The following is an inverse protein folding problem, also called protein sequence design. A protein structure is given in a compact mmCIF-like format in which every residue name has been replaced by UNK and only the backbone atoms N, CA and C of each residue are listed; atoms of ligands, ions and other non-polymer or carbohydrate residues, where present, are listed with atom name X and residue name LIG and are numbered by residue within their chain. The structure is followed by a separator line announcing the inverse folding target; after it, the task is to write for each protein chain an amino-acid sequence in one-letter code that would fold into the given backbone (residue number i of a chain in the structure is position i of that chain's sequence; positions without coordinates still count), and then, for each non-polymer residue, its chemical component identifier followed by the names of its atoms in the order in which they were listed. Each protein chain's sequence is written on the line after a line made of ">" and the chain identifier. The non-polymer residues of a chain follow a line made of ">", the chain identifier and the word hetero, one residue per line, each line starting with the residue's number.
data_IF_601682915303
#
_entry.id   IF_601682915303
#
_cell.length_a   1.000
_cell.length_b   1.000
_cell.length_c   1.000
_cell.angle_alpha   90.00
_cell.angle_beta   90.00
_cell.angle_gamma   90.00
#
_symmetry.space_group_name_H-M   'P 1'
#
loop_
_entity.id
_entity.type
_entity.pdbx_description
1 polymer ?
#
# COMPACT_ATOMS: atom_id res chain seq x y z
N UNK A 1 -13.07 7.76 5.71
CA UNK A 1 -13.02 8.47 6.93
C UNK A 1 -11.83 9.31 5.71
N UNK A 2 -11.21 10.79 6.15
CA UNK A 2 -10.35 11.52 5.26
C UNK A 2 -8.92 11.02 5.78
N UNK A 3 -7.72 10.62 4.97
CA UNK A 3 -6.57 10.47 5.09
C UNK A 3 -6.00 11.81 5.58
N UNK A 4 -6.10 12.19 6.33
CA UNK A 4 -5.13 13.54 7.04
C UNK A 4 -4.01 14.05 5.79
N UNK A 5 -3.54 13.13 5.00
CA UNK A 5 -2.70 13.99 3.44
C UNK A 5 -3.34 13.75 2.69
N UNK A 6 -4.87 13.97 2.49
CA UNK A 6 -5.47 13.87 0.86
C UNK A 6 -5.04 14.96 -0.04
N UNK A 7 -4.44 15.84 0.44
CA UNK A 7 -4.18 16.69 -0.73
C UNK A 7 -2.57 16.49 -1.50
N UNK A 8 -1.97 15.20 -0.50
CA UNK A 8 -0.64 14.12 -1.23
C UNK A 8 -1.27 13.04 -1.61
N UNK A 9 -2.12 12.40 -1.38
CA UNK A 9 -2.43 11.00 -1.43
C UNK A 9 -3.05 10.90 -3.21
N UNK A 10 -2.12 9.83 -3.85
CA UNK A 10 -1.85 9.45 -5.08
C UNK A 10 -2.17 8.15 -5.34
N UNK A 11 -3.83 7.90 -5.31
CA UNK A 11 -3.96 6.32 -5.95
C UNK A 11 -3.45 6.55 -7.37
N UNK A 12 -2.49 5.07 -7.54
CA UNK A 12 -1.97 4.49 -8.25
C UNK A 12 -2.86 3.49 -8.88
N UNK A 13 -3.64 2.28 -8.27
CA UNK A 13 -4.62 1.70 -8.61
C UNK A 13 -5.16 1.22 -7.42
N UNK A 14 -6.26 0.36 -7.87
CA UNK A 14 -7.41 -0.99 -7.28
C UNK A 14 -7.43 -1.94 -7.85
N UNK A 15 -6.73 -2.89 -7.55
CA UNK A 15 -6.47 -4.05 -8.22
C UNK A 15 -6.93 -5.45 -7.82
N UNK A 16 -7.71 -5.96 -8.17
CA UNK A 16 -8.60 -7.51 -7.40
C UNK A 16 -7.19 -7.93 -7.14
N UNK A 17 -7.32 -8.70 -5.68
CA UNK A 17 -6.45 -9.75 -5.31
C UNK A 17 -6.63 -10.99 -5.89
N UNK A 18 -4.96 -11.22 -6.20
CA UNK A 18 -5.15 -13.14 -6.84
C UNK A 18 -5.44 -13.92 -5.64
N UNK A 19 -5.22 -15.12 -6.49
CA UNK A 19 -5.64 -15.95 -5.39
C UNK A 19 -4.51 -16.34 -4.67
N UNK A 20 -3.06 -16.82 -5.02
CA UNK A 20 -2.06 -17.38 -4.03
C UNK A 20 -1.81 -16.06 -2.85
N UNK A 21 -1.94 -14.53 -3.21
CA UNK A 21 -1.71 -13.34 -2.44
C UNK A 21 -3.24 -13.36 -1.27
N UNK A 22 -4.30 -13.91 -1.60
CA UNK A 22 -5.62 -14.07 -0.79
C UNK A 22 -5.32 -15.52 -0.10
N UNK A 23 -5.05 -16.38 -0.80
CA UNK A 23 -4.02 -17.65 0.25
C UNK A 23 -3.13 -17.41 1.40
N UNK A 24 -2.84 -16.60 0.61
CA UNK A 24 -1.23 -16.15 1.87
C UNK A 24 -2.07 -15.22 3.36
N UNK A 25 -2.80 -14.30 2.87
CA UNK A 25 -3.90 -13.64 3.46
C UNK A 25 -4.17 -13.88 4.84
N UNK A 26 -5.29 -15.10 4.10
CA UNK A 26 -5.75 -16.22 5.03
C UNK A 26 -5.06 -16.98 6.06
N UNK A 27 -3.63 -16.92 5.99
CA UNK A 27 -2.68 -17.57 6.62
C UNK A 27 -2.21 -16.79 7.65
N UNK A 28 -2.26 -14.99 7.55
CA UNK A 28 -2.02 -14.09 8.59
C UNK A 28 -3.15 -13.66 9.76
N UNK A 29 -2.44 -13.69 10.80
CA UNK A 29 -3.90 -13.46 11.98
C UNK A 29 -4.52 -12.22 12.03
N UNK A 30 -3.78 -11.33 11.88
CA UNK A 30 -4.85 -10.09 10.81
C UNK A 30 -5.38 -9.42 9.90
N UNK A 31 -5.56 -10.87 9.39
CA UNK A 31 -7.01 -10.29 7.88
C UNK A 31 -7.88 -10.59 8.78
N UNK A 32 -9.01 -9.25 8.67
CA UNK A 32 -10.09 -9.48 8.51
C UNK A 32 -11.43 -10.32 8.44
N UNK A 33 -11.32 -11.28 8.86
CA UNK A 33 -12.52 -12.25 7.43
C UNK A 33 -13.90 -11.38 7.82
N UNK A 34 -14.17 -10.88 8.11
CA UNK A 34 -15.55 -10.05 8.35
C UNK A 34 -15.52 -8.78 7.19
N UNK A 35 -14.12 -8.24 6.74
CA UNK A 35 -14.52 -7.10 5.51
C UNK A 35 -14.06 -7.69 4.79
N UNK A 36 -14.56 -7.79 3.61
CA UNK A 36 -14.17 -8.22 1.70
C UNK A 36 -13.54 -7.97 1.19
N UNK A 37 -12.37 -7.78 1.83
CA UNK A 37 -10.97 -7.21 1.14
C UNK A 37 -10.96 -8.07 -0.01
N UNK A 38 -11.08 -7.27 -1.16
CA UNK A 38 -11.38 -7.79 -2.74
C UNK A 38 -10.30 -6.95 -3.59
N UNK A 39 -9.65 -6.21 -3.16
CA UNK A 39 -8.58 -5.28 -3.79
C UNK A 39 -7.26 -4.94 -2.83
N UNK A 40 -6.33 -5.00 -3.68
CA UNK A 40 -5.29 -4.31 -3.55
C UNK A 40 -5.20 -2.53 -3.68
N UNK A 41 -5.36 -1.83 -2.87
CA UNK A 41 -5.40 -0.30 -3.22
C UNK A 41 -3.53 0.41 -3.05
N UNK A 42 -3.52 0.59 -3.83
CA UNK A 42 -1.79 0.81 -4.08
C UNK A 42 -1.61 2.31 -4.29
N UNK A 43 -0.96 3.34 -3.57
CA UNK A 43 -0.98 4.60 -3.53
C UNK A 43 0.23 5.04 -2.98
N UNK A 44 0.78 6.48 -3.94
CA UNK A 44 1.62 7.58 -3.15
C UNK A 44 1.48 8.12 -2.26
N UNK A 45 2.00 8.07 -1.28
CA UNK A 45 1.47 9.30 0.23
C UNK A 45 2.92 10.27 0.22
N UNK A 46 2.41 11.79 0.62
CA UNK A 46 3.17 12.78 0.99
C UNK A 46 3.37 12.67 2.35
N UNK A 47 4.82 13.03 2.61
CA UNK A 47 4.97 12.05 4.38
C UNK A 47 5.16 13.82 4.60
N UNK A 48 5.14 14.51 5.95
CA UNK A 48 5.21 15.60 6.30
C UNK A 48 6.57 15.13 6.86
N UNK A 49 7.77 15.53 7.13
CA UNK A 49 8.93 15.44 8.42
C UNK A 49 8.97 16.23 9.20
N UNK A 50 9.38 16.23 11.21
CA UNK A 50 9.24 17.30 11.58
C UNK A 50 10.49 18.41 11.33
N UNK A 51 10.51 18.23 10.44
CA UNK A 51 12.16 18.74 9.83
C UNK A 51 11.64 19.83 8.70
N UNK A 52 11.48 21.19 8.93
CA UNK A 52 11.30 22.19 8.08
C UNK A 52 11.95 22.50 7.06
N UNK A 53 12.58 21.65 6.32
CA UNK A 53 13.01 21.52 5.08
C UNK A 53 12.40 21.21 3.93
N UNK A 54 12.64 21.93 3.12
CA UNK A 54 11.62 22.33 1.75
C UNK A 54 11.49 21.22 0.87
N UNK A 55 12.19 20.47 1.13
CA UNK A 55 11.44 19.16 0.22
C UNK A 55 10.82 17.98 0.48
N UNK A 56 10.02 17.95 -0.74
CA UNK A 56 9.00 16.64 -0.09
C UNK A 56 9.57 15.60 0.07
N UNK A 57 8.53 14.59 0.46
CA UNK A 57 8.84 13.21 0.82
C UNK A 57 7.87 12.46 0.83
N UNK A 58 8.29 10.99 -0.06
CA UNK A 58 7.10 10.20 -0.42
C UNK A 58 7.46 8.69 0.20
N UNK A 59 6.54 8.17 0.64
CA UNK A 59 6.06 6.77 0.36
C UNK A 59 4.91 5.93 -0.54
N UNK A 60 5.14 4.27 -0.65
CA UNK A 60 4.26 3.71 -1.47
C UNK A 60 4.02 2.91 0.20
N UNK A 61 2.27 3.31 -0.07
CA UNK A 61 1.17 2.54 0.96
C UNK A 61 0.37 1.42 0.09
N UNK A 62 0.19 0.00 0.70
CA UNK A 62 -0.62 -0.35 -0.02
C UNK A 62 -1.94 -0.53 1.03
N UNK A 63 -3.14 -0.94 0.45
CA UNK A 63 -4.33 -1.35 2.00
C UNK A 63 -4.75 -2.23 1.34
N UNK A 64 -5.45 -3.45 2.25
CA UNK A 64 -6.72 -3.82 1.74
C UNK A 64 -7.82 -3.03 1.54
N UNK A 65 -8.37 -3.56 0.41
CA UNK A 65 -9.58 -2.80 0.28
C UNK A 65 -10.64 -3.89 -0.60
N UNK A 66 -11.75 -3.21 -0.73
CA UNK A 66 -13.03 -3.76 -1.87
C UNK A 66 -13.12 -3.38 -2.62
N UNK A 67 -14.23 -3.45 -4.09
CA UNK A 67 -14.15 -2.66 -4.89
C UNK A 67 -14.22 -1.66 -5.18
N UNK A 68 -15.22 -1.02 -4.26
CA UNK A 68 -15.57 0.53 -4.35
C UNK A 68 -14.37 1.73 -3.98
N UNK A 69 -13.10 1.00 -3.36
CA UNK A 69 -11.65 1.42 -2.83
C UNK A 69 -12.24 1.87 -1.21
N UNK A 70 -13.02 1.13 -0.63
CA UNK A 70 -13.16 1.45 0.75
C UNK A 70 -11.83 0.59 1.22
N UNK A 71 -11.45 1.43 2.51
CA UNK A 71 -10.05 1.07 2.83
C UNK A 71 -9.91 1.73 4.27
N UNK A 72 -9.12 0.71 5.22
CA UNK A 72 -8.22 1.45 6.49
C UNK A 72 -7.24 1.81 6.58
N UNK A 73 -7.26 3.75 6.28
CA UNK A 73 -5.94 3.97 6.31
C UNK A 73 -4.97 4.19 7.33
N UNK A 74 -5.51 3.61 8.63
CA UNK A 74 -4.53 3.55 9.97
C UNK A 74 -3.86 1.97 9.78
N UNK A 75 -4.49 0.99 8.44
CA UNK A 75 -3.99 -0.18 8.86
C UNK A 75 -3.76 -0.67 7.35
N UNK A 76 -2.07 0.26 6.97
CA UNK A 76 -1.47 -0.78 5.72
C UNK A 76 -1.19 -2.04 5.83
N UNK A 77 -1.38 -2.22 4.79
CA UNK A 77 -0.67 -4.44 4.65
C UNK A 77 1.08 -3.74 4.52
N UNK A 78 1.06 -2.63 3.69
CA UNK A 78 2.82 -2.45 3.30
C UNK A 78 3.16 -0.57 3.49
N UNK A 79 4.42 -0.72 3.80
CA UNK A 79 4.70 0.57 3.41
C UNK A 79 6.04 0.88 3.27
N UNK A 80 6.53 1.40 2.39
CA UNK A 80 7.95 1.56 1.58
C UNK A 80 9.05 1.88 3.15
N UNK A 81 9.67 2.34 2.35
CA UNK A 81 11.09 3.52 3.24
C UNK A 81 10.51 4.83 2.45
N UNK A 82 10.91 5.76 3.42
CA UNK A 82 10.45 7.13 2.79
C UNK A 82 11.80 7.13 1.88
N UNK A 83 11.08 8.11 0.72
CA UNK A 83 11.81 8.61 -0.23
C UNK A 83 12.18 10.10 -0.67
N UNK A 84 13.22 10.29 -0.94
CA UNK A 84 13.13 12.04 -1.35
C UNK A 84 12.64 12.53 -2.81
N UNK A 85 12.17 11.98 -3.45
CA UNK A 85 11.62 11.63 -5.28
C UNK A 85 10.42 11.23 -5.14
N UNK A 86 9.47 11.78 -5.64
CA UNK A 86 8.43 11.55 -6.38
C UNK A 86 8.43 10.59 -7.59
N UNK A 87 9.11 10.37 -8.41
CA UNK A 87 9.90 9.66 -9.17
C UNK A 87 10.15 8.21 -9.10
N UNK A 88 10.97 8.16 -7.81
CA UNK A 88 10.99 6.98 -7.26
C UNK A 88 10.14 6.40 -6.78
N UNK A 89 9.44 7.14 -6.03
CA UNK A 89 8.16 6.54 -5.30
C UNK A 89 7.19 6.19 -6.43
N UNK A 90 7.11 6.82 -7.63
CA UNK A 90 6.05 6.19 -8.56
C UNK A 90 6.58 4.54 -9.39
N UNK A 91 7.78 4.82 -9.39
CA UNK A 91 8.68 3.85 -10.12
C UNK A 91 8.57 2.57 -9.26
N UNK A 92 8.74 2.42 -7.77
CA UNK A 92 8.52 1.45 -6.94
C UNK A 92 6.86 1.12 -6.83
N UNK A 93 5.73 2.45 -6.97
CA UNK A 93 4.16 1.75 -7.04
C UNK A 93 3.87 0.81 -8.32
N UNK A 94 4.62 1.45 -9.88
CA UNK A 94 4.47 0.65 -10.51
C UNK A 94 4.78 -0.84 -10.93
N UNK A 95 6.08 -0.98 -9.89
CA UNK A 95 6.84 -2.02 -9.90
C UNK A 95 6.32 -2.79 -8.91
N UNK A 96 5.26 -2.35 -8.24
CA UNK A 96 4.38 -3.30 -6.78
C UNK A 96 2.65 -3.67 -7.74
N UNK A 97 2.32 -2.38 -8.80
CA UNK A 97 1.42 -2.39 -9.56
C UNK A 97 1.34 -4.09 -10.28
N UNK A 98 2.84 -3.99 -10.97
CA UNK A 98 3.11 -5.01 -11.77
C UNK A 98 3.18 -6.75 -10.50
N UNK A 99 4.01 -6.67 -9.84
CA UNK A 99 3.67 -7.57 -8.71
C UNK A 99 2.11 -8.11 -8.45
N UNK A 100 1.19 -7.11 -8.36
CA UNK A 100 0.19 -7.66 -7.56
C UNK A 100 -0.75 -8.51 -8.84
N UNK A 101 -0.50 -7.63 -9.98
CA UNK A 101 -0.99 -8.35 -10.87
C UNK A 101 -0.46 -9.84 -11.36
N UNK A 102 0.57 -10.03 -11.03
CA UNK A 102 1.64 -11.42 -11.03
C UNK A 102 1.07 -12.33 -9.90
N UNK A 103 -0.07 -11.96 -8.73
CA UNK A 103 -0.24 -12.38 -7.63
C UNK A 103 0.94 -12.62 -6.80
N UNK A 104 1.70 -11.89 -6.87
CA UNK A 104 2.93 -12.21 -5.83
C UNK A 104 3.07 -10.64 -4.83
N UNK A 105 2.35 -10.29 -4.33
CA UNK A 105 2.12 -8.85 -3.51
C UNK A 105 2.38 -9.29 -1.69
N UNK A 106 1.98 -10.50 -1.64
CA UNK A 106 2.16 -11.19 -0.34
C UNK A 106 2.81 -11.15 -0.13
N UNK A 107 4.42 -11.78 -0.76
CA UNK A 107 5.69 -11.88 -0.15
C UNK A 107 6.55 -10.29 0.61
N UNK A 108 6.02 -9.35 0.23
CA UNK A 108 6.53 -8.20 0.84
C UNK A 108 6.14 -7.56 2.19
N UNK A 109 5.09 -8.05 2.72
CA UNK A 109 4.83 -8.50 4.20
C UNK A 109 5.93 -9.32 4.94
N UNK A 110 6.05 -10.84 4.05
CA UNK A 110 6.89 -11.58 4.82
C UNK A 110 8.35 -10.87 5.36
N UNK A 111 8.79 -10.09 4.15
CA UNK A 111 10.50 -9.68 4.39
C UNK A 111 10.18 -8.56 5.81
N UNK A 112 9.34 -7.66 5.95
CA UNK A 112 9.31 -6.73 7.02
C UNK A 112 9.17 -7.51 8.34
N UNK A 113 9.11 -8.80 8.56
CA UNK A 113 9.09 -9.74 9.85
C UNK A 113 10.45 -10.22 9.80
N UNK A 114 10.89 -10.02 8.73
CA UNK A 114 12.52 -10.89 9.45
C UNK A 114 14.07 -9.74 9.46
N UNK A 115 13.71 -8.22 9.46
CA UNK A 115 14.49 -7.38 9.64
C UNK A 115 14.42 -6.72 11.36
#
# INVERSE_FOLDING_TARGET
>A
MKTPNYHDFYQKALIPIGFNDLLALKKYESFDLDSPSTHWLIAVEGVQLPQAKIYYHWKVSIYHSNYDGDFNWKKPFYCSPIMNSMDHAHELACSLVSSSKQDQLSTLNLQEKIS
#
